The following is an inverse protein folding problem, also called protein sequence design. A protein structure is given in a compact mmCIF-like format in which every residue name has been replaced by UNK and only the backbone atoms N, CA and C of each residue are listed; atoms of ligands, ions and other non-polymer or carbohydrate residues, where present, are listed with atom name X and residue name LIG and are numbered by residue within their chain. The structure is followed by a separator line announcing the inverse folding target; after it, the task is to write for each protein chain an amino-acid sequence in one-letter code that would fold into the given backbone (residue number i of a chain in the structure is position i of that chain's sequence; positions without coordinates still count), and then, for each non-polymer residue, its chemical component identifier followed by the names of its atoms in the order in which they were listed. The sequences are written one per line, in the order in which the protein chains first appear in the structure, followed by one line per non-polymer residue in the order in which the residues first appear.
data_IF_225694826700
#
_entry.id   IF_225694826700
#
_cell.length_a   1.000
_cell.length_b   1.000
_cell.length_c   1.000
_cell.angle_alpha   90.00
_cell.angle_beta   90.00
_cell.angle_gamma   90.00
#
_symmetry.space_group_name_H-M   'P 1'
#
loop_
_entity.id
_entity.type
_entity.pdbx_description
1 polymer ?
#
# COMPACT_ATOMS: atom_id res chain seq x y z
N UNK A 1 33.76 4.61 -56.63
CA UNK A 1 32.61 6.06 -56.68
C UNK A 1 30.78 5.96 -57.00
N UNK A 2 30.56 4.93 -57.57
CA UNK A 2 29.30 4.66 -57.76
C UNK A 2 28.23 4.53 -56.63
N UNK A 3 28.83 3.93 -55.45
CA UNK A 3 28.14 3.73 -54.25
C UNK A 3 27.98 5.05 -53.04
N UNK A 4 28.60 6.17 -53.37
CA UNK A 4 28.78 7.47 -52.79
C UNK A 4 27.48 8.24 -53.38
N UNK A 5 27.14 7.97 -54.73
CA UNK A 5 26.44 8.61 -55.84
C UNK A 5 24.95 8.27 -55.35
N UNK A 6 25.16 6.88 -55.15
CA UNK A 6 23.84 6.59 -55.03
C UNK A 6 23.34 6.50 -53.32
N UNK A 7 24.20 6.86 -52.50
CA UNK A 7 23.71 7.02 -50.98
C UNK A 7 23.23 8.58 -51.37
N UNK A 8 24.42 9.58 -51.56
CA UNK A 8 23.57 10.73 -51.94
C UNK A 8 22.14 11.37 -52.21
N UNK A 9 21.92 10.04 -53.47
CA UNK A 9 20.38 10.18 -53.70
C UNK A 9 19.29 9.64 -53.01
N UNK A 10 20.12 8.58 -52.62
CA UNK A 10 19.16 7.92 -51.37
C UNK A 10 18.87 9.05 -50.21
N UNK A 11 19.61 10.09 -49.57
CA UNK A 11 19.47 10.36 -48.81
C UNK A 11 18.66 11.82 -48.80
N UNK A 12 18.78 12.40 -50.41
CA UNK A 12 18.40 13.35 -50.81
C UNK A 12 16.84 12.83 -51.16
N UNK A 13 16.42 12.03 -51.85
CA UNK A 13 15.05 11.23 -52.29
C UNK A 13 14.20 11.14 -50.84
N UNK A 14 14.79 10.93 -49.60
CA UNK A 14 14.11 10.18 -48.78
C UNK A 14 14.38 11.70 -47.28
N UNK A 15 14.82 12.61 -47.42
CA UNK A 15 14.91 14.03 -46.75
C UNK A 15 13.68 14.20 -45.89
N UNK A 16 12.43 14.00 -46.41
CA UNK A 16 11.75 14.35 -45.59
C UNK A 16 11.19 12.85 -44.32
N UNK A 17 11.64 11.72 -44.62
CA UNK A 17 11.38 10.80 -44.26
C UNK A 17 12.57 10.96 -42.99
N UNK A 18 13.74 11.50 -43.29
CA UNK A 18 14.11 11.80 -41.88
C UNK A 18 14.18 12.97 -40.99
N UNK A 19 13.61 13.44 -41.72
CA UNK A 19 13.14 15.20 -40.63
C UNK A 19 12.13 14.37 -39.74
N UNK A 20 11.21 13.59 -40.19
CA UNK A 20 9.88 12.58 -39.72
C UNK A 20 10.50 12.04 -38.41
N UNK A 21 11.53 11.25 -39.04
CA UNK A 21 12.44 10.07 -38.15
C UNK A 21 12.80 11.23 -36.38
N UNK A 22 13.55 12.26 -36.98
CA UNK A 22 13.96 12.91 -35.91
C UNK A 22 13.12 13.76 -35.01
N UNK A 23 11.91 14.09 -35.66
CA UNK A 23 11.11 15.07 -35.05
C UNK A 23 10.52 13.84 -34.13
N UNK A 24 9.98 12.89 -34.66
CA UNK A 24 9.57 11.92 -33.74
C UNK A 24 10.78 11.36 -32.32
N UNK A 25 11.90 10.79 -32.65
CA UNK A 25 12.75 10.94 -31.98
C UNK A 25 12.66 11.63 -30.91
N UNK A 26 12.37 13.12 -30.87
CA UNK A 26 12.69 14.44 -30.44
C UNK A 26 11.51 14.29 -29.55
N UNK A 27 10.20 14.35 -29.84
CA UNK A 27 9.31 14.08 -29.30
C UNK A 27 8.83 12.70 -28.43
N UNK A 28 9.97 11.60 -28.24
CA UNK A 28 9.84 10.62 -27.57
C UNK A 28 10.49 10.90 -26.64
N UNK A 29 11.89 11.89 -26.70
CA UNK A 29 12.44 12.21 -25.74
C UNK A 29 11.88 13.25 -24.75
N UNK A 30 10.84 13.93 -25.09
CA UNK A 30 10.39 14.88 -24.46
C UNK A 30 9.43 14.48 -23.44
N UNK A 31 8.11 13.07 -24.24
CA UNK A 31 7.67 12.37 -23.11
C UNK A 31 8.23 11.51 -22.54
N UNK A 32 9.09 10.84 -22.49
CA UNK A 32 9.85 9.96 -21.76
C UNK A 32 10.65 10.55 -20.60
N UNK A 33 10.88 12.18 -20.64
CA UNK A 33 11.20 13.33 -19.71
C UNK A 33 10.05 13.73 -18.78
N UNK A 34 9.03 13.61 -19.84
CA UNK A 34 7.87 13.89 -18.92
C UNK A 34 7.28 13.21 -18.15
N UNK A 35 7.16 11.71 -18.27
CA UNK A 35 6.89 10.76 -17.98
C UNK A 35 7.86 10.44 -16.55
N UNK A 36 9.56 10.49 -16.71
CA UNK A 36 10.10 10.27 -15.36
C UNK A 36 9.80 11.63 -14.38
N UNK A 37 9.84 13.08 -15.00
CA UNK A 37 9.24 13.70 -13.66
C UNK A 37 7.94 13.56 -13.23
N UNK A 38 6.66 13.13 -13.89
CA UNK A 38 5.46 13.07 -13.01
C UNK A 38 5.75 11.51 -12.45
N UNK A 39 6.83 10.90 -12.55
CA UNK A 39 6.68 9.58 -11.58
C UNK A 39 7.39 10.04 -10.04
N UNK A 40 8.33 11.05 -10.70
CA UNK A 40 9.46 11.47 -9.12
C UNK A 40 8.34 12.37 -8.51
N UNK A 41 7.40 12.85 -9.07
CA UNK A 41 6.54 13.64 -7.98
C UNK A 41 5.74 12.87 -7.59
N UNK A 42 4.83 11.67 -7.97
CA UNK A 42 4.55 10.63 -7.21
C UNK A 42 4.86 10.23 -6.52
N UNK A 43 6.15 9.67 -6.72
CA UNK A 43 6.52 8.88 -5.82
C UNK A 43 7.35 9.61 -4.39
N UNK A 44 7.63 11.21 -5.10
CA UNK A 44 7.96 11.94 -3.72
C UNK A 44 6.57 12.38 -2.88
N UNK A 45 5.24 12.33 -3.65
CA UNK A 45 3.86 12.65 -2.83
C UNK A 45 3.67 11.11 -2.04
N UNK A 46 3.75 10.15 -2.56
CA UNK A 46 3.93 9.09 -1.86
C UNK A 46 5.16 8.94 -0.71
N UNK A 47 6.17 9.08 -0.59
CA UNK A 47 7.03 8.98 0.49
C UNK A 47 6.56 10.46 1.35
N UNK A 48 6.14 11.28 1.16
CA UNK A 48 5.89 12.09 1.74
C UNK A 48 4.55 11.98 2.98
N UNK A 49 3.46 11.56 2.13
CA UNK A 49 2.31 11.13 2.39
C UNK A 49 2.03 9.51 3.10
N UNK A 50 3.27 8.91 3.37
CA UNK A 50 3.24 7.38 3.98
C UNK A 50 2.74 7.71 5.36
N UNK A 51 1.52 8.02 5.23
CA UNK A 51 0.81 7.53 6.37
C UNK A 51 1.06 5.77 5.97
N UNK A 52 1.58 4.98 6.74
CA UNK A 52 1.98 3.70 6.65
C UNK A 52 0.72 3.08 6.62
N UNK A 53 -0.46 3.48 5.92
CA UNK A 53 -1.84 2.74 5.75
C UNK A 53 -2.02 1.68 5.15
N UNK A 54 -1.16 1.44 3.88
CA UNK A 54 -1.43 -0.24 3.39
C UNK A 54 0.39 -0.02 3.08
N UNK A 55 1.09 -1.67 3.65
CA UNK A 55 2.27 -2.16 3.36
C UNK A 55 1.60 -3.47 2.39
N UNK A 56 2.41 -4.14 1.96
CA UNK A 56 2.75 -5.65 1.36
C UNK A 56 3.39 -6.32 1.31
N UNK A 57 3.38 -7.32 2.45
CA UNK A 57 4.47 -8.28 2.85
C UNK A 57 4.54 -9.37 2.32
N UNK A 58 5.72 -9.83 1.76
CA UNK A 58 6.48 -10.83 1.42
C UNK A 58 6.55 -11.88 2.16
N UNK A 59 6.50 -13.00 2.27
CA UNK A 59 6.91 -14.38 2.74
C UNK A 59 7.99 -14.56 3.50
N UNK A 60 7.70 -14.86 4.82
CA UNK A 60 9.04 -14.49 6.03
C UNK A 60 9.34 -13.32 6.38
N UNK A 61 8.29 -12.16 6.18
CA UNK A 61 8.36 -10.64 6.38
C UNK A 61 7.39 -10.54 8.21
N UNK A 62 7.45 -11.53 8.35
CA UNK A 62 6.60 -11.50 9.90
C UNK A 62 6.94 -10.20 10.73
N UNK A 63 8.20 -10.41 10.92
CA UNK A 63 8.89 -9.18 12.13
C UNK A 63 8.48 -8.00 11.77
N UNK A 64 8.15 -7.78 10.34
CA UNK A 64 8.07 -6.21 9.66
C UNK A 64 6.49 -6.14 9.84
N UNK A 65 5.71 -7.07 9.94
CA UNK A 65 4.23 -7.22 9.67
C UNK A 65 3.81 -6.31 11.15
N UNK A 66 4.78 -7.41 11.74
CA UNK A 66 4.58 -7.11 13.30
C UNK A 66 4.15 -5.86 14.05
N UNK A 67 5.46 -5.40 13.41
CA UNK A 67 6.08 -4.05 13.74
C UNK A 67 5.44 -3.14 13.27
N UNK A 68 4.73 -2.93 11.71
CA UNK A 68 4.30 -2.09 11.56
C UNK A 68 2.41 -1.92 11.91
N UNK A 69 2.10 -3.13 12.66
CA UNK A 69 1.00 -3.09 13.18
C UNK A 69 0.91 -2.84 14.24
N UNK A 70 2.05 -3.02 15.43
CA UNK A 70 2.28 -1.94 16.70
C UNK A 70 2.20 -1.12 16.39
N UNK A 71 3.08 -0.44 15.14
CA UNK A 71 3.09 1.01 15.52
C UNK A 71 1.54 1.77 14.34
N UNK A 72 0.98 0.96 13.92
CA UNK A 72 -0.27 1.40 13.84
C UNK A 72 -1.09 1.74 15.01
N UNK A 73 -1.19 0.59 15.93
CA UNK A 73 -1.71 0.44 17.17
C UNK A 73 -1.43 1.71 18.24
N UNK A 74 -0.35 2.19 18.08
CA UNK A 74 0.32 2.77 19.64
C UNK A 74 0.21 4.53 19.03
N UNK A 75 -0.11 4.46 17.75
CA UNK A 75 -0.02 6.02 17.19
C UNK A 75 -1.66 6.58 17.27
N UNK A 76 -2.44 5.08 16.78
CA UNK A 76 -4.21 5.45 17.32
C UNK A 76 -4.30 6.67 18.50
N UNK A 77 -5.28 7.46 17.70
CA UNK A 77 -5.68 8.47 19.19
C UNK A 77 -7.10 8.47 19.11
N UNK A 78 -8.32 7.96 18.66
CA UNK A 78 -9.72 7.85 18.59
C UNK A 78 -10.24 6.75 18.21
N UNK A 79 -10.19 5.91 17.78
CA UNK A 79 -10.58 4.40 17.45
C UNK A 79 -9.68 3.77 16.70
N UNK A 80 -10.05 2.61 17.15
CA UNK A 80 -9.16 1.15 16.10
C UNK A 80 -9.83 0.46 15.99
N UNK A 81 -10.34 0.07 14.67
CA UNK A 81 -11.33 -1.04 14.18
C UNK A 81 -10.79 -2.30 13.17
N UNK A 82 -10.92 -3.16 13.94
CA UNK A 82 -10.26 -4.55 13.61
C UNK A 82 -11.16 -5.48 13.12
N UNK A 83 -10.70 -5.53 11.37
CA UNK A 83 -11.56 -6.55 10.96
C UNK A 83 -10.58 -8.09 10.67
N UNK A 84 -11.05 -8.89 10.95
CA UNK A 84 -10.14 -10.32 11.76
C UNK A 84 -11.05 -11.47 11.99
N UNK A 85 -11.72 -12.81 10.61
CA UNK A 85 -11.81 -13.31 11.00
C UNK A 85 -12.01 -14.52 12.23
N UNK A 86 -10.22 -14.67 12.65
CA UNK A 86 -9.94 -15.41 13.43
C UNK A 86 -8.62 -14.22 14.64
N UNK A 87 -9.05 -14.22 15.54
CA UNK A 87 -9.14 -13.58 16.14
C UNK A 87 -8.42 -14.36 18.13
N UNK A 88 -7.23 -13.90 18.51
CA UNK A 88 -6.97 -14.67 19.74
C UNK A 88 -6.15 -13.72 20.68
N UNK A 89 -5.32 -14.59 21.06
CA UNK A 89 -4.82 -13.38 22.53
C UNK A 89 -3.96 -12.74 22.37
N UNK A 90 -3.02 -13.72 21.26
CA UNK A 90 -1.95 -12.28 20.37
C UNK A 90 -2.45 -11.80 20.30
N UNK A 91 -3.52 -11.63 19.14
CA UNK A 91 -4.26 -10.08 18.77
C UNK A 91 -4.19 -9.25 19.98
N UNK A 92 -5.19 -9.90 21.14
CA UNK A 92 -5.09 -8.67 22.23
C UNK A 92 -4.05 -7.87 22.82
N UNK A 93 -2.78 -9.24 22.66
CA UNK A 93 -1.84 -8.02 23.65
C UNK A 93 -1.16 -7.33 22.60
N UNK A 94 -1.01 -7.55 21.13
CA UNK A 94 -1.18 -6.24 20.45
C UNK A 94 -1.81 -5.28 20.90
N UNK A 95 -3.23 -5.20 20.78
CA UNK A 95 -4.37 -4.22 20.61
C UNK A 95 -4.22 -3.52 22.35
N UNK A 96 -3.39 -3.99 23.04
CA UNK A 96 -2.59 -4.01 24.74
C UNK A 96 -2.28 -2.50 24.52
N UNK A 97 -1.08 -2.46 23.49
CA UNK A 97 -0.14 -0.92 23.16
C UNK A 97 -0.79 0.07 22.81
N UNK A 98 -2.32 -0.19 22.45
CA UNK A 98 -2.97 1.23 22.40
C UNK A 98 -2.54 2.34 23.54
N UNK A 99 -2.85 3.58 23.09
CA UNK A 99 -3.37 4.63 24.06
C UNK A 99 -4.37 4.52 25.18
N UNK A 100 -4.23 5.64 26.09
CA UNK A 100 -5.34 5.54 27.43
C UNK A 100 -6.46 6.07 26.17
N UNK A 101 -7.91 5.72 26.58
CA UNK A 101 -8.64 6.46 25.72
C UNK A 101 -9.55 6.12 24.24
N UNK A 102 -8.21 5.45 23.90
CA UNK A 102 -8.51 4.87 22.45
C UNK A 102 -9.80 3.14 22.59
N UNK A 103 -10.52 3.59 22.00
CA UNK A 103 -11.70 2.53 21.41
C UNK A 103 -11.11 1.68 20.76
N UNK A 104 -11.26 0.32 21.00
CA UNK A 104 -11.26 -0.99 19.90
C UNK A 104 -12.48 -1.71 19.49
N UNK A 105 -12.83 -1.50 18.12
CA UNK A 105 -14.32 -1.76 17.88
C UNK A 105 -13.26 -3.69 16.99
N UNK A 106 -13.89 -4.45 17.26
CA UNK A 106 -13.73 -5.69 16.75
C UNK A 106 -14.96 -6.32 16.09
N UNK A 107 -14.18 -6.77 14.35
CA UNK A 107 -15.50 -8.14 13.61
C UNK A 107 -14.61 -9.15 13.70
N UNK A 108 -15.28 -10.21 14.07
CA UNK A 108 -14.49 -11.17 13.79
C UNK A 108 -15.72 -12.64 13.51
N UNK A 109 -15.55 -13.40 12.91
CA UNK A 109 -16.20 -14.91 12.75
C UNK A 109 -16.55 -15.20 14.21
N UNK A 110 -18.08 -16.14 14.06
CA UNK A 110 -18.30 -16.72 15.46
C UNK A 110 -17.23 -18.02 16.03
N UNK A 111 -16.29 -18.63 15.07
CA UNK A 111 -15.61 -19.42 15.41
C UNK A 111 -13.73 -18.78 16.53
N UNK A 112 -14.17 -17.97 16.86
CA UNK A 112 -12.74 -17.16 17.11
C UNK A 112 -12.48 -17.67 18.11
N UNK A 113 -10.72 -18.03 18.87
CA UNK A 113 -10.70 -18.60 19.82
C UNK A 113 -11.08 -18.00 21.13
N UNK A 114 -11.48 -16.63 20.63
CA UNK A 114 -11.44 -15.68 22.03
C UNK A 114 -12.71 -16.17 23.06
N UNK A 115 -12.58 -15.97 23.65
CA UNK A 115 -13.73 -16.39 25.45
C UNK A 115 -14.19 -14.82 25.38
N UNK A 116 -15.42 -14.89 26.13
CA UNK A 116 -16.20 -13.77 26.68
C UNK A 116 -15.42 -13.15 28.18
N UNK A 117 -14.14 -14.88 28.70
CA UNK A 117 -13.46 -13.80 29.70
C UNK A 117 -12.09 -13.35 29.54
N UNK A 118 -11.62 -13.95 28.38
CA UNK A 118 -10.53 -12.85 28.10
C UNK A 118 -10.76 -11.64 27.72
N UNK A 119 -11.86 -10.87 27.22
CA UNK A 119 -12.75 -10.13 26.52
C UNK A 119 -13.24 -9.00 28.22
N UNK A 120 -13.29 -9.69 28.91
CA UNK A 120 -13.83 -8.90 30.51
C UNK A 120 -12.12 -8.92 30.85
N UNK A 121 -11.47 -9.96 31.06
CA UNK A 121 -10.02 -8.95 31.54
C UNK A 121 -8.97 -8.27 30.70
N UNK A 122 -9.07 -8.51 29.04
CA UNK A 122 -8.73 -6.98 28.60
C UNK A 122 -9.21 -5.72 29.09
N UNK A 123 -10.76 -5.74 28.96
CA UNK A 123 -11.86 -4.56 29.67
C UNK A 123 -11.12 -4.08 30.85
N UNK A 124 -10.85 -4.65 32.05
CA UNK A 124 -10.50 -4.42 33.32
C UNK A 124 -9.21 -3.82 33.12
N UNK A 125 -8.01 -4.42 32.12
CA UNK A 125 -6.91 -3.70 32.04
C UNK A 125 -6.42 -2.45 31.08
N UNK A 126 -7.09 -2.84 29.90
CA UNK A 126 -7.42 -1.63 28.89
C UNK A 126 -8.92 -1.54 28.36
N UNK A 127 -9.56 -0.64 28.83
CA UNK A 127 -11.13 -0.22 28.24
C UNK A 127 -10.90 1.02 27.23
N UNK A 128 -10.90 0.62 25.80
CA UNK A 128 -12.72 -0.07 25.88
C UNK A 128 -12.26 -1.23 24.52
N UNK A 129 -13.07 -1.96 24.80
CA UNK A 129 -12.53 -3.54 23.36
C UNK A 129 -14.26 -3.98 23.10
N UNK A 130 -14.83 -3.79 22.40
CA UNK A 130 -15.96 -4.20 22.17
C UNK A 130 -15.97 -5.11 20.84
N UNK A 131 -16.31 -6.30 21.09
CA UNK A 131 -16.32 -7.58 20.14
C UNK A 131 -17.97 -8.17 19.39
N UNK A 132 -17.32 -7.80 18.12
CA UNK A 132 -18.60 -8.28 17.33
C UNK A 132 -18.73 -9.26 16.42
N UNK A 133 -19.27 -10.50 16.65
CA UNK A 133 -19.46 -12.05 16.16
C UNK A 133 -20.59 -11.70 15.04
N UNK A 134 -19.92 -12.14 13.62
CA UNK A 134 -20.60 -11.88 12.72
C UNK A 134 -20.60 -13.30 12.00
N UNK A 135 -21.38 -13.44 11.42
CA UNK A 135 -21.48 -15.08 10.73
C UNK A 135 -21.29 -14.63 9.59
N UNK A 136 -20.93 -13.57 8.33
CA UNK A 136 -21.03 -14.03 6.91
C UNK A 136 -19.98 -12.00 7.01
N UNK A 137 -18.80 -12.01 6.79
CA UNK A 137 -18.30 -10.64 6.07
C UNK A 137 -18.94 -11.19 4.28
N UNK A 138 -19.51 -10.66 3.74
CA UNK A 138 -19.87 -10.85 2.52
C UNK A 138 -19.36 -9.35 2.21
N UNK A 139 -17.90 -9.57 1.65
CA UNK A 139 -17.13 -8.20 1.06
C UNK A 139 -17.44 -8.35 -0.49
N UNK A 140 -18.81 -8.17 -0.95
CA UNK A 140 -18.93 -8.37 -2.38
C UNK A 140 -17.96 -6.88 -3.00
N UNK A 141 -17.26 -8.04 -3.94
CA UNK A 141 -16.53 -7.38 -5.06
C UNK A 141 -17.46 -7.24 -5.83
#
# INVERSE_FOLDING_TARGET
MRAFREMRHFISSNALLFERINAVELKQLELQKDAEENFTKIFEYISNHEEECQKIFFDGQIFDAFSLLTNIITHAQKEIILIDGYIDIITLNILAKKNLGVNVYTYTLPNTKLSAQDIANFNAQYPTLTVKKQHLFMIGF
#
